data_IF_782104411221
#
_entry.id   IF_782104411221
#
_cell.length_a   1.000
_cell.length_b   1.000
_cell.length_c   1.000
_cell.angle_alpha   90.00
_cell.angle_beta   90.00
_cell.angle_gamma   90.00
#
_symmetry.space_group_name_H-M   'P 1'
#
loop_
_entity.id
_entity.type
_entity.pdbx_description
1 polymer ?
#
# COMPACT_ATOMS: atom_id res chain seq x y z
N UNK A 1 7.65 -33.33 -5.07
CA UNK A 1 7.38 -32.38 -4.21
C UNK A 1 6.54 -31.14 -5.34
N UNK A 2 5.14 -30.94 -5.34
CA UNK A 2 4.37 -30.08 -6.23
C UNK A 2 4.73 -29.15 -6.50
N UNK A 3 6.05 -28.55 -7.30
CA UNK A 3 6.37 -27.54 -7.72
C UNK A 3 5.30 -26.24 -8.25
N UNK A 4 4.90 -25.46 -7.84
CA UNK A 4 4.10 -23.95 -8.27
C UNK A 4 4.77 -24.10 -9.68
N UNK A 5 4.30 -24.63 -10.95
CA UNK A 5 4.51 -24.18 -12.11
C UNK A 5 4.15 -23.09 -12.81
N UNK A 6 4.72 -22.76 -12.99
CA UNK A 6 4.43 -21.16 -13.48
C UNK A 6 4.27 -21.09 -15.00
N UNK A 7 2.85 -21.03 -15.56
CA UNK A 7 2.67 -20.78 -16.36
C UNK A 7 3.83 -20.40 -17.42
N UNK A 8 4.06 -21.57 -19.03
CA UNK A 8 4.60 -20.59 -19.74
C UNK A 8 3.95 -19.82 -20.80
N UNK A 9 3.86 -18.40 -20.38
CA UNK A 9 3.38 -17.20 -21.23
C UNK A 9 3.86 -17.19 -22.95
N UNK A 10 3.29 -17.51 -24.00
CA UNK A 10 3.83 -17.30 -24.93
C UNK A 10 4.06 -15.31 -25.57
N UNK A 11 4.79 -14.81 -25.29
CA UNK A 11 5.09 -13.23 -25.11
C UNK A 11 4.76 -13.09 -26.75
N UNK A 12 5.26 -13.47 -27.86
CA UNK A 12 5.42 -13.33 -29.07
C UNK A 12 4.18 -12.88 -29.98
N UNK A 13 3.08 -13.33 -29.31
CA UNK A 13 1.25 -13.13 -29.57
C UNK A 13 1.16 -11.81 -29.42
N UNK A 14 1.32 -11.26 -28.45
CA UNK A 14 1.84 -10.22 -27.89
C UNK A 14 2.55 -8.84 -28.59
N UNK A 15 1.91 -7.79 -29.25
CA UNK A 15 2.73 -6.69 -29.47
C UNK A 15 3.15 -5.83 -28.03
N UNK A 16 4.10 -4.92 -28.17
CA UNK A 16 4.66 -4.31 -26.92
C UNK A 16 3.79 -3.27 -26.40
N UNK A 17 3.08 -2.64 -27.15
CA UNK A 17 1.92 -1.86 -27.39
C UNK A 17 0.57 -2.34 -26.61
N UNK A 18 0.37 -3.54 -26.61
CA UNK A 18 -0.74 -4.67 -26.25
C UNK A 18 -0.66 -4.73 -24.35
N UNK A 19 1.12 -5.13 -24.37
CA UNK A 19 1.83 -5.42 -23.41
C UNK A 19 1.69 -4.62 -22.05
N UNK A 20 2.10 -3.12 -22.97
CA UNK A 20 2.27 -2.00 -22.08
C UNK A 20 1.02 -0.93 -21.78
N UNK A 21 -0.56 -1.72 -22.67
CA UNK A 21 -1.30 -0.94 -22.51
C UNK A 21 -2.01 -1.08 -21.36
N UNK A 22 -2.25 -2.17 -20.61
CA UNK A 22 -2.78 -3.09 -19.59
C UNK A 22 -2.39 -1.90 -17.96
N UNK A 23 -0.92 -2.50 -17.99
CA UNK A 23 -0.66 -1.63 -16.47
C UNK A 23 -0.52 -0.08 -16.91
N UNK A 24 -0.32 0.48 -18.06
CA UNK A 24 -0.39 2.23 -18.39
C UNK A 24 -2.07 2.44 -18.22
N UNK A 25 -2.98 1.43 -18.75
CA UNK A 25 -4.55 1.82 -18.05
C UNK A 25 -4.84 1.94 -16.74
N UNK A 26 -4.53 1.06 -15.91
CA UNK A 26 -4.36 0.94 -14.36
C UNK A 26 -3.83 1.70 -14.13
N UNK A 27 -2.59 2.15 -14.41
CA UNK A 27 -2.08 3.37 -13.99
C UNK A 27 -2.62 4.61 -14.07
N UNK A 28 -3.43 5.02 -15.05
CA UNK A 28 -4.30 6.40 -15.97
C UNK A 28 -5.27 6.46 -14.78
N UNK A 29 -6.14 5.23 -14.59
CA UNK A 29 -7.05 4.96 -13.68
C UNK A 29 -6.92 5.25 -11.98
N UNK A 30 -5.83 4.68 -12.18
CA UNK A 30 -5.25 5.54 -10.16
C UNK A 30 -5.13 6.87 -10.27
N UNK A 31 -4.32 7.41 -11.13
CA UNK A 31 -3.93 8.74 -11.63
C UNK A 31 -5.37 9.36 -11.82
N UNK A 32 -6.38 9.18 -12.22
CA UNK A 32 -7.18 9.87 -12.02
C UNK A 32 -8.22 9.64 -10.39
N UNK A 33 -8.30 8.33 -10.36
CA UNK A 33 -8.44 8.93 -8.73
C UNK A 33 -8.25 9.22 -8.04
N UNK A 34 -7.08 9.37 -7.92
CA UNK A 34 -5.97 10.60 -6.80
C UNK A 34 -6.13 11.93 -7.17
N UNK A 35 -5.94 12.02 -8.45
CA UNK A 35 -6.27 13.45 -9.18
C UNK A 35 -7.62 13.72 -8.54
N UNK A 36 -8.84 13.30 -8.71
CA UNK A 36 -10.56 13.15 -8.39
C UNK A 36 -10.40 13.75 -7.46
N UNK A 37 -10.02 12.39 -6.60
CA UNK A 37 -10.06 12.76 -4.95
C UNK A 37 -8.90 14.18 -4.54
N UNK A 38 -7.81 14.37 -4.99
CA UNK A 38 -7.21 15.50 -4.39
C UNK A 38 -8.06 17.28 -4.60
N UNK A 39 -8.85 16.67 -5.76
CA UNK A 39 -9.83 17.95 -6.46
C UNK A 39 -11.01 18.21 -5.47
N UNK A 40 -11.49 16.94 -5.01
CA UNK A 40 -12.84 16.74 -4.04
C UNK A 40 -12.14 17.27 -2.75
N UNK A 41 -11.52 16.66 -2.09
CA UNK A 41 -11.29 16.53 -0.93
C UNK A 41 -10.06 17.49 -0.40
N UNK A 42 -9.04 17.84 -1.16
CA UNK A 42 -7.71 18.79 -0.92
C UNK A 42 -6.98 17.85 -0.72
N UNK A 43 -7.31 16.55 -0.39
CA UNK A 43 -6.14 15.58 -0.52
C UNK A 43 -6.43 14.11 -1.47
N UNK A 44 -5.26 13.53 -1.87
CA UNK A 44 -5.34 12.60 -3.00
C UNK A 44 -5.55 11.04 -2.00
N UNK A 45 -5.71 10.90 -1.14
CA UNK A 45 -5.86 9.89 -0.10
C UNK A 45 -6.41 10.40 1.47
N UNK A 46 -7.32 9.57 2.56
CA UNK A 46 -7.56 10.06 3.20
C UNK A 46 -6.66 9.97 4.09
N UNK A 47 -6.05 11.29 5.67
CA UNK A 47 -5.21 11.39 6.24
C UNK A 47 -5.33 10.41 7.55
N UNK A 48 -4.72 9.51 8.17
CA UNK A 48 -5.01 9.24 9.41
C UNK A 48 -4.55 10.26 10.71
N UNK A 49 -4.64 9.87 11.51
CA UNK A 49 -4.65 11.31 13.05
C UNK A 49 -3.23 10.79 13.01
N UNK A 50 -2.09 10.04 12.67
CA UNK A 50 -0.74 10.58 12.62
C UNK A 50 -0.16 11.30 11.67
N UNK A 51 -1.18 12.35 11.22
CA UNK A 51 -0.85 13.32 9.71
C UNK A 51 -1.95 14.39 10.68
N UNK A 52 -3.47 14.00 10.36
CA UNK A 52 -4.16 15.46 11.11
C UNK A 52 -3.80 15.44 12.59
N UNK A 53 -3.58 14.92 13.48
CA UNK A 53 -4.26 15.07 14.99
C UNK A 53 -5.57 14.36 15.03
N UNK A 54 -5.71 14.96 16.47
CA UNK A 54 -7.02 14.24 17.13
C UNK A 54 -6.27 13.01 18.43
N UNK A 55 -7.85 12.76 18.55
CA UNK A 55 -7.63 11.53 20.15
C UNK A 55 -8.43 10.36 19.10
N UNK A 56 -8.19 9.07 19.80
CA UNK A 56 -8.63 7.80 19.70
C UNK A 56 -9.06 7.01 20.68
N UNK A 57 -10.09 7.08 21.13
CA UNK A 57 -10.22 6.18 22.32
C UNK A 57 -10.76 4.52 22.10
N UNK A 58 -9.81 3.54 22.94
CA UNK A 58 -10.86 2.44 22.41
C UNK A 58 -11.81 2.04 23.89
N UNK A 59 -13.13 1.93 23.40
CA UNK A 59 -14.12 1.87 24.49
C UNK A 59 -14.62 0.58 24.78
N UNK A 60 -15.27 -0.04 25.79
CA UNK A 60 -15.39 -1.49 26.05
C UNK A 60 -17.03 -1.25 26.40
N UNK A 61 -17.85 -1.36 25.31
CA UNK A 61 -19.04 -0.75 25.93
C UNK A 61 -20.56 -1.82 25.95
N UNK A 62 -22.16 -2.31 26.31
CA UNK A 62 -22.49 -2.80 25.60
C UNK A 62 -23.75 -1.76 25.05
N UNK A 63 -23.60 -0.46 24.89
CA UNK A 63 -24.02 0.38 23.94
C UNK A 63 -23.71 0.04 22.51
N UNK A 64 -24.98 0.02 21.90
CA UNK A 64 -24.98 -0.44 20.57
C UNK A 64 -24.00 0.64 19.42
N UNK A 65 -23.07 0.21 18.40
CA UNK A 65 -22.38 0.97 17.84
C UNK A 65 -22.85 2.15 16.90
N UNK A 66 -24.34 2.17 16.72
CA UNK A 66 -25.05 3.20 16.12
C UNK A 66 -25.14 4.36 17.13
N UNK A 67 -25.43 3.82 18.63
CA UNK A 67 -25.81 5.36 19.37
C UNK A 67 -24.35 5.38 20.09
N UNK A 68 -23.46 5.09 19.95
CA UNK A 68 -21.92 5.35 20.62
C UNK A 68 -21.89 6.71 19.99
N UNK A 69 -21.79 6.96 18.87
CA UNK A 69 -21.64 8.71 18.28
C UNK A 69 -22.43 9.62 19.16
N UNK A 70 -23.68 9.15 19.75
CA UNK A 70 -24.66 10.06 20.61
C UNK A 70 -23.79 10.29 21.95
N UNK A 71 -23.10 9.60 22.26
CA UNK A 71 -22.82 9.53 24.07
C UNK A 71 -21.69 11.26 23.58
N UNK A 72 -21.30 11.41 22.92
CA UNK A 72 -20.11 12.72 22.72
C UNK A 72 -20.59 13.62 22.22
N UNK A 73 -20.12 15.29 22.51
CA UNK A 73 -20.78 16.18 22.15
C UNK A 73 -20.22 16.94 20.39
N UNK A 74 -18.96 16.23 20.32
CA UNK A 74 -18.61 16.28 19.41
C UNK A 74 -18.49 15.21 18.25
N UNK A 75 -19.14 14.70 16.99
CA UNK A 75 -19.23 13.74 16.37
C UNK A 75 -17.88 13.23 15.72
N UNK A 76 -18.03 11.41 16.24
CA UNK A 76 -16.62 11.18 16.01
C UNK A 76 -16.18 10.95 14.33
N UNK A 77 -15.20 11.06 13.84
CA UNK A 77 -14.83 10.83 12.29
C UNK A 77 -15.35 9.64 12.23
N UNK A 78 -15.19 8.33 12.88
CA UNK A 78 -15.05 7.09 12.44
C UNK A 78 -15.55 6.34 14.06
N UNK A 79 -16.65 5.32 14.15
CA UNK A 79 -16.20 3.85 14.92
C UNK A 79 -16.30 3.13 14.32
N UNK A 80 -15.82 1.91 15.20
CA UNK A 80 -15.18 1.13 14.67
C UNK A 80 -15.24 -0.17 15.19
N UNK A 81 -15.77 -1.47 15.50
CA UNK A 81 -16.20 -2.47 16.39
C UNK A 81 -14.43 -3.21 15.76
N UNK A 82 -14.26 -3.66 17.25
CA UNK A 82 -12.75 -4.46 17.48
C UNK A 82 -13.19 -6.14 17.26
N UNK A 83 -12.22 -7.14 17.11
CA UNK A 83 -12.74 -8.85 17.16
C UNK A 83 -12.83 -8.67 19.06
N UNK A 84 -12.70 -8.08 19.68
CA UNK A 84 -13.44 -8.12 21.09
C UNK A 84 -14.78 -8.38 21.56
N UNK A 85 -15.29 -8.72 22.03
CA UNK A 85 -16.88 -8.82 22.38
C UNK A 85 -16.95 -7.24 22.71
N UNK A 86 -17.73 -6.22 22.38
CA UNK A 86 -18.48 -5.01 22.87
C UNK A 86 -17.21 -4.18 22.89
N UNK A 87 -15.97 -4.05 22.48
CA UNK A 87 -14.84 -3.05 21.84
C UNK A 87 -15.06 -2.29 21.26
N UNK A 88 -15.09 -1.27 20.73
CA UNK A 88 -14.71 -0.03 19.84
C UNK A 88 -13.99 0.73 19.73
N UNK A 89 -13.31 1.38 18.23
CA UNK A 89 -12.35 2.38 18.93
C UNK A 89 -13.28 3.56 17.82
N UNK A 90 -12.99 4.93 18.55
CA UNK A 90 -13.68 5.75 18.65
C UNK A 90 -12.46 6.91 18.32
N UNK A 91 -12.63 7.68 16.95
CA UNK A 91 -11.59 8.73 16.45
C UNK A 91 -12.56 10.12 16.62
N UNK A 92 -11.88 11.03 16.59
CA UNK A 92 -12.04 12.48 16.81
C UNK A 92 -11.08 13.31 16.12
N UNK A 93 -11.15 14.57 15.98
CA UNK A 93 -10.15 15.52 15.11
C UNK A 93 -9.83 16.19 16.42
N UNK A 94 -10.70 16.42 17.26
CA UNK A 94 -10.16 16.83 18.95
C UNK A 94 -9.37 16.56 19.46
N UNK A 95 -8.60 16.75 19.84
CA UNK A 95 -7.03 16.64 20.94
C UNK A 95 -7.33 16.59 21.97
N UNK A 96 -8.40 17.34 22.71
CA UNK A 96 -9.16 17.13 24.20
C UNK A 96 -9.52 15.65 24.77
N UNK A 97 -8.19 14.89 24.47
CA UNK A 97 -8.69 13.37 25.27
C UNK A 97 -9.64 13.06 26.24
N UNK A 98 -9.22 14.01 27.48
CA UNK A 98 -9.88 13.79 28.55
C UNK A 98 -11.02 14.12 28.87
N UNK A 99 -11.36 15.31 27.93
CA UNK A 99 -12.59 15.43 28.11
C UNK A 99 -13.92 14.47 26.83
N UNK A 100 -12.72 14.01 26.10
CA UNK A 100 -13.34 12.76 25.53
C UNK A 100 -13.76 11.65 26.17
N UNK A 101 -12.58 11.29 26.92
CA UNK A 101 -12.59 9.87 28.43
C UNK A 101 -14.19 10.14 28.99
N UNK A 102 -13.78 11.54 29.75
CA UNK A 102 -14.85 11.57 30.60
C UNK A 102 -16.29 11.81 30.04
N UNK A 103 -16.68 12.07 28.98
CA UNK A 103 -17.83 12.20 28.07
C UNK A 103 -18.17 10.48 27.86
N UNK A 104 -17.11 9.86 27.75
CA UNK A 104 -17.24 8.20 27.32
C UNK A 104 -17.88 7.54 29.12
N UNK A 105 -16.82 8.13 29.60
CA UNK A 105 -17.72 7.15 30.97
C UNK A 105 -18.94 7.84 31.69
N UNK A 106 -19.50 8.94 31.12
CA UNK A 106 -20.60 9.28 31.75
C UNK A 106 -21.72 8.77 30.67
N UNK A 107 -21.07 8.50 29.80
CA UNK A 107 -22.75 8.57 28.78
C UNK A 107 -22.82 7.15 27.73
N UNK A 108 -21.72 6.06 28.28
CA UNK A 108 -21.69 5.13 27.69
C UNK A 108 -22.45 3.95 29.15
N UNK A 109 -23.00 2.74 28.36
CA UNK A 109 -23.22 1.97 28.92
C UNK A 109 -22.09 0.66 29.31
N UNK A 110 -21.55 0.49 30.51
CA UNK A 110 -20.96 -0.41 30.99
C UNK A 110 -21.23 -1.35 30.88
N UNK A 111 -19.95 -2.82 30.34
CA UNK A 111 -19.56 -3.83 29.61
C UNK A 111 -19.53 -4.74 31.40
N UNK A 112 -19.82 -5.23 32.10
CA UNK A 112 -20.22 -5.78 33.38
C UNK A 112 -19.18 -4.94 34.63
N UNK A 113 -18.00 -5.67 34.54
CA UNK A 113 -16.98 -5.08 35.63
C UNK A 113 -15.67 -4.39 34.91
N UNK A 114 -15.74 -4.15 33.14
CA UNK A 114 -15.08 -3.68 32.50
C UNK A 114 -14.86 -2.35 32.74
N UNK A 115 -13.79 -1.85 32.74
CA UNK A 115 -13.53 0.22 32.30
C UNK A 115 -14.03 0.21 31.50
N UNK A 116 -14.81 1.48 31.31
CA UNK A 116 -15.38 1.71 29.38
C UNK A 116 -14.36 2.22 29.18
N UNK A 117 -13.47 3.29 29.18
CA UNK A 117 -12.56 3.45 28.50
C UNK A 117 -10.81 2.73 28.82
N UNK A 118 -10.87 2.11 27.91
CA UNK A 118 -9.23 1.13 27.81
C UNK A 118 -8.15 1.67 27.64
N UNK A 119 -8.43 2.49 26.52
CA UNK A 119 -7.14 3.52 26.23
C UNK A 119 -7.46 4.72 25.48
N UNK A 120 -6.67 5.55 25.96
CA UNK A 120 -6.67 6.73 24.56
C UNK A 120 -5.12 7.39 23.83
N UNK A 121 -5.42 7.27 23.20
CA UNK A 121 -4.45 8.28 22.23
C UNK A 121 -4.84 9.63 21.63
N UNK A 122 -3.94 10.31 21.96
CA UNK A 122 -3.91 11.76 21.63
C UNK A 122 -2.26 12.07 20.64
N UNK A 123 -2.93 12.89 19.34
CA UNK A 123 -1.78 13.18 18.80
C UNK A 123 -2.06 14.58 18.58
N UNK A 124 -1.33 15.51 18.93
CA UNK A 124 -1.29 16.85 18.28
C UNK A 124 -1.41 17.61 16.75
N UNK A 125 -1.90 18.59 15.96
CA UNK A 125 -1.99 18.76 15.22
C UNK A 125 -0.53 19.36 14.11
N UNK A 126 0.22 19.83 15.41
CA UNK A 126 1.91 19.90 15.02
C UNK A 126 2.66 19.23 15.05
N UNK A 127 2.15 18.10 15.73
CA UNK A 127 2.72 17.06 15.39
C UNK A 127 2.74 15.74 14.14
N UNK A 128 1.31 16.22 14.09
CA UNK A 128 0.94 15.65 12.81
C UNK A 128 1.51 16.03 11.31
N UNK A 129 1.47 17.47 11.59
CA UNK A 129 1.94 17.94 10.30
C UNK A 129 3.71 17.90 9.90
N UNK A 130 4.17 17.48 11.38
CA UNK A 130 5.55 17.39 10.89
C UNK A 130 6.00 15.84 10.58
N UNK A 131 4.93 15.45 11.27
CA UNK A 131 4.86 13.98 10.83
C UNK A 131 4.77 13.11 9.22
N UNK A 132 3.64 14.00 8.63
CA UNK A 132 3.26 13.92 7.40
C UNK A 132 4.62 14.51 6.53
N UNK A 133 5.26 15.24 6.54
CA UNK A 133 5.96 16.10 5.91
C UNK A 133 7.48 15.00 6.28
N UNK A 134 7.62 14.57 7.14
CA UNK A 134 9.31 13.58 7.14
C UNK A 134 8.89 12.28 6.29
N UNK A 135 7.25 12.31 6.70
CA UNK A 135 6.97 10.69 5.87
C UNK A 135 6.76 10.82 4.59
N UNK A 136 6.99 12.63 3.62
CA UNK A 136 6.81 12.49 2.44
C UNK A 136 7.97 12.89 1.67
N UNK A 137 8.81 12.99 2.54
CA UNK A 137 10.33 13.47 2.25
C UNK A 137 11.31 11.85 2.12
N UNK A 138 10.58 10.80 3.38
CA UNK A 138 10.77 9.76 3.44
C UNK A 138 10.91 8.93 2.24
N UNK A 139 9.61 8.67 1.42
CA UNK A 139 8.54 8.55 0.57
C UNK A 139 10.07 8.91 -0.76
N UNK A 140 9.49 10.28 -0.88
CA UNK A 140 10.87 10.80 -2.26
C UNK A 140 11.87 10.83 -1.62
N UNK A 141 13.16 10.65 -0.62
CA UNK A 141 14.22 10.26 -0.24
C UNK A 141 14.61 8.38 -1.32
N UNK A 142 13.49 7.80 -0.53
CA UNK A 142 13.38 6.01 -0.60
C UNK A 142 13.50 6.14 -2.05
N UNK A 143 12.28 6.62 -2.68
CA UNK A 143 12.43 6.57 -4.69
C UNK A 143 13.15 7.28 -5.22
N UNK A 144 13.96 8.04 -5.19
CA UNK A 144 15.13 8.86 -5.68
C UNK A 144 16.40 7.75 -5.11
N UNK A 145 16.24 7.75 -4.70
CA UNK A 145 17.55 6.45 -3.76
C UNK A 145 17.35 5.06 -4.53
N UNK A 146 16.18 4.37 -4.46
CA UNK A 146 15.84 3.29 -5.52
C UNK A 146 16.35 3.61 -6.93
N UNK A 147 16.29 4.75 -7.48
CA UNK A 147 16.13 5.10 -9.13
C UNK A 147 17.70 5.21 -8.88
N UNK A 148 18.47 5.77 -7.97
CA UNK A 148 19.50 6.01 -8.50
C UNK A 148 20.39 4.81 -8.27
N UNK A 149 19.96 4.14 -7.78
CA UNK A 149 20.76 2.76 -7.55
C UNK A 149 20.12 1.84 -8.80
N UNK A 150 19.35 1.97 -9.27
CA UNK A 150 19.21 1.09 -10.58
C UNK A 150 19.28 1.75 -11.69
N UNK A 151 19.85 3.03 -11.90
CA UNK A 151 20.82 3.47 -12.86
C UNK A 151 22.26 2.96 -12.63
N UNK A 152 22.63 2.81 -11.34
CA UNK A 152 24.08 2.76 -11.22
C UNK A 152 24.38 1.24 -11.40
N UNK A 153 23.44 0.36 -11.57
CA UNK A 153 23.15 -0.98 -11.71
C UNK A 153 23.58 -1.66 -12.98
N UNK A 154 22.65 -0.82 -13.71
CA UNK A 154 22.56 -1.08 -15.33
C UNK A 154 23.47 -0.41 -16.09
N UNK A 155 23.20 0.98 -16.37
CA UNK A 155 24.23 1.38 -16.72
C UNK A 155 23.58 1.94 -17.87
N UNK A 156 22.36 1.89 -18.30
CA UNK A 156 21.91 1.66 -19.65
C UNK A 156 20.33 2.65 -19.34
N UNK A 157 20.45 3.20 -20.04
CA UNK A 157 19.00 4.70 -19.68
C UNK A 157 17.56 3.60 -20.24
N UNK A 158 17.46 3.43 -20.59
CA UNK A 158 16.46 2.48 -20.95
C UNK A 158 15.52 1.28 -20.27
N UNK A 159 16.34 0.30 -19.35
CA UNK A 159 16.30 -0.98 -18.76
C UNK A 159 15.98 0.24 -17.33
N UNK A 160 16.63 1.12 -16.96
CA UNK A 160 16.78 1.86 -15.65
C UNK A 160 15.26 3.05 -15.46
N UNK A 161 14.78 3.88 -16.54
CA UNK A 161 13.53 4.08 -16.95
C UNK A 161 12.23 3.12 -16.82
N UNK A 162 12.51 2.03 -17.25
CA UNK A 162 11.48 0.70 -17.10
C UNK A 162 11.52 0.58 -15.44
N UNK A 163 12.51 0.30 -14.60
CA UNK A 163 12.27 0.04 -13.50
C UNK A 163 11.79 1.09 -12.69
N UNK A 164 12.29 2.56 -12.65
CA UNK A 164 11.66 3.35 -11.94
C UNK A 164 9.84 4.06 -12.62
N UNK A 165 10.12 3.34 -13.90
CA UNK A 165 8.55 3.53 -14.56
C UNK A 165 7.51 2.90 -13.60
N UNK A 166 8.05 0.98 -13.64
CA UNK A 166 7.32 -0.01 -12.79
C UNK A 166 6.91 0.32 -11.38
N UNK A 167 8.35 1.16 -10.77
CA UNK A 167 8.21 1.34 -9.43
C UNK A 167 7.18 2.47 -8.74
N UNK A 168 7.34 3.18 -9.73
CA UNK A 168 6.31 4.36 -9.99
C UNK A 168 5.01 4.01 -9.91
N UNK A 169 4.48 3.45 -10.84
CA UNK A 169 2.86 2.57 -11.00
C UNK A 169 2.93 1.60 -9.46
N UNK A 170 4.08 0.80 -9.18
CA UNK A 170 3.57 0.27 -7.93
C UNK A 170 3.28 0.93 -6.58
N UNK A 171 4.00 2.18 -6.70
CA UNK A 171 3.28 2.90 -5.53
C UNK A 171 2.01 3.88 -5.60
N UNK A 172 1.98 3.99 -7.05
CA UNK A 172 0.19 4.97 -7.16
C UNK A 172 -0.85 4.43 -7.20
N UNK A 173 -1.00 3.12 -7.83
CA UNK A 173 -1.98 2.13 -7.70
C UNK A 173 -2.46 1.61 -6.39
N UNK A 174 -1.75 1.26 -5.30
CA UNK A 174 -1.88 0.95 -3.90
C UNK A 174 -2.37 2.25 -3.32
N UNK A 175 -2.03 3.36 -3.46
CA UNK A 175 -2.47 4.51 -2.78
C UNK A 175 -4.21 4.86 -3.40
N UNK A 176 -3.83 4.66 -5.06
CA UNK A 176 -5.61 4.67 -5.05
C UNK A 176 -6.41 4.15 -4.69
N UNK A 177 -5.79 2.79 -4.76
CA UNK A 177 -6.67 1.13 -4.06
C UNK A 177 -6.78 2.04 -2.38
N UNK A 178 -5.82 2.46 -1.26
CA UNK A 178 -6.12 3.18 -0.61
C UNK A 178 -7.43 4.03 -0.11
N UNK A 179 -7.37 4.88 -1.17
CA UNK A 179 -8.50 6.35 -1.46
C UNK A 179 -10.10 5.55 -1.55
N UNK A 180 -9.97 4.52 -2.48
CA UNK A 180 -11.24 3.40 -2.96
C UNK A 180 -11.81 2.91 -1.60
N UNK A 181 -10.44 2.18 -0.68
CA UNK A 181 -10.89 1.64 0.09
C UNK A 181 -11.20 1.76 1.60
N UNK A 182 -11.01 3.67 1.35
CA UNK A 182 -11.21 3.63 3.24
C UNK A 182 -9.90 4.37 3.92
N UNK A 183 -8.90 3.18 3.49
CA UNK A 183 -7.82 2.96 4.48
C UNK A 183 -7.08 4.41 4.52
N UNK A 184 -6.55 5.17 5.58
CA UNK A 184 -6.28 6.37 6.02
C UNK A 184 -4.85 6.21 5.91
N UNK A 185 -3.94 6.92 4.82
CA UNK A 185 -2.51 7.12 5.48
C UNK A 185 -1.92 7.61 6.74
N UNK A 186 -1.11 7.03 7.01
CA UNK A 186 -0.38 6.87 8.24
C UNK A 186 0.86 6.57 8.61
N UNK A 187 2.01 6.88 9.75
CA UNK A 187 3.28 6.05 9.89
C UNK A 187 3.28 4.59 9.22
N UNK A 188 2.24 4.31 9.90
CA UNK A 188 2.16 2.82 9.33
C UNK A 188 2.00 2.31 7.86
N UNK A 189 1.05 3.08 6.97
CA UNK A 189 0.65 2.67 6.06
C UNK A 189 1.84 3.10 4.78
N UNK A 190 3.02 3.99 5.39
CA UNK A 190 3.79 4.94 4.77
C UNK A 190 4.95 3.86 4.44
N UNK A 191 5.14 3.36 6.08
CA UNK A 191 6.13 2.01 5.83
C UNK A 191 5.69 1.19 5.14
N UNK A 192 4.20 0.70 5.57
CA UNK A 192 4.28 -0.39 3.90
C UNK A 192 4.77 -0.14 3.04
N UNK A 193 4.37 0.63 2.74
CA UNK A 193 4.56 1.70 0.96
C UNK A 193 6.33 1.58 0.56
N UNK A 194 6.78 2.25 1.60
CA UNK A 194 8.59 1.94 1.42
C UNK A 194 8.97 0.45 1.64
N UNK A 195 7.98 -0.62 2.40
CA UNK A 195 8.97 -1.76 2.40
C UNK A 195 8.24 -2.39 0.63
N UNK A 196 7.32 -2.05 0.20
CA UNK A 196 6.59 -2.31 -1.26
C UNK A 196 7.70 -1.74 -2.48
N UNK A 197 8.27 -0.28 -2.03
CA UNK A 197 8.82 -0.13 -3.06
C UNK A 197 10.58 -1.16 -3.11
N UNK A 198 10.87 -1.38 -2.01
CA UNK A 198 11.61 -2.72 -1.89
C UNK A 198 11.51 -3.56 -2.62
N UNK A 199 10.33 -4.05 -2.93
CA UNK A 199 9.78 -5.45 -3.00
C UNK A 199 9.37 -5.40 -4.66
N UNK A 200 9.25 -4.48 -5.14
CA UNK A 200 8.92 -4.09 -6.59
C UNK A 200 9.93 -3.87 -6.98
N UNK A 201 11.46 -3.53 -6.44
CA UNK A 201 12.38 -3.09 -7.00
C UNK A 201 13.21 -4.28 -7.17
N UNK A 202 13.71 -5.07 -6.61
CA UNK A 202 13.84 -6.76 -6.31
C UNK A 202 13.41 -7.33 -7.48
N UNK A 203 11.92 -7.26 -7.64
CA UNK A 203 11.33 -8.23 -9.12
C UNK A 203 12.05 -7.68 -10.04
N UNK A 204 12.07 -6.82 -10.34
CA UNK A 204 12.28 -5.86 -11.69
C UNK A 204 13.74 -5.97 -11.67
N UNK A 205 14.74 -5.52 -10.80
CA UNK A 205 16.27 -5.91 -10.96
C UNK A 205 16.97 -7.74 -11.46
N UNK A 206 15.66 -8.63 -10.62
CA UNK A 206 15.58 -10.07 -10.71
C UNK A 206 15.42 -10.12 -12.59
N UNK A 207 14.48 -9.91 -12.87
CA UNK A 207 14.05 -9.87 -14.48
C UNK A 207 15.06 -8.73 -15.25
N UNK A 208 15.71 -8.02 -15.05
CA UNK A 208 16.58 -7.15 -16.21
C UNK A 208 17.90 -7.44 -16.22
N UNK A 209 17.91 -8.08 -14.63
CA UNK A 209 19.49 -8.85 -14.81
C UNK A 209 19.37 -10.36 -15.82
N UNK A 210 18.45 -11.19 -15.58
CA UNK A 210 18.25 -12.26 -16.76
C UNK A 210 18.13 -11.53 -18.02
N UNK A 211 17.28 -11.07 -18.38
CA UNK A 211 17.30 -10.44 -19.62
C UNK A 211 18.52 -9.72 -20.43
N UNK A 212 19.17 -8.84 -19.59
CA UNK A 212 20.29 -8.36 -20.22
C UNK A 212 21.57 -8.94 -20.11
N UNK A 213 21.63 -9.74 -19.37
CA UNK A 213 23.21 -9.84 -18.42
C UNK A 213 23.73 -11.13 -18.71
N UNK A 214 22.45 -12.12 -18.93
CA UNK A 214 22.67 -13.64 -19.10
C UNK A 214 22.63 -13.85 -20.34
N UNK A 215 23.52 -14.87 -20.65
CA UNK A 215 23.72 -15.81 -22.36
C UNK A 215 22.71 -16.05 -22.74
N UNK A 216 21.66 -16.62 -23.39
CA UNK A 216 20.09 -17.10 -23.89
C UNK A 216 19.42 -16.24 -25.14
N UNK A 217 18.29 -17.31 -25.06
CA UNK A 217 17.18 -16.24 -25.77
C UNK A 217 16.67 -15.58 -24.81
N UNK A 218 15.55 -14.50 -25.63
CA UNK A 218 14.91 -13.44 -24.66
C UNK A 218 13.81 -14.06 -24.05
N UNK A 219 12.72 -14.73 -24.70
CA UNK A 219 12.03 -15.18 -23.98
C UNK A 219 12.40 -16.02 -22.75
N UNK A 220 13.23 -17.26 -23.34
CA UNK A 220 14.16 -18.54 -22.20
C UNK A 220 14.63 -17.80 -21.04
N UNK A 221 15.17 -16.33 -21.20
CA UNK A 221 15.99 -15.96 -19.48
C UNK A 221 14.69 -15.14 -19.30
N UNK A 222 13.40 -14.67 -19.63
CA UNK A 222 12.27 -14.17 -19.58
C UNK A 222 11.37 -15.25 -18.58
N UNK A 223 10.94 -16.29 -18.99
CA UNK A 223 10.74 -17.33 -18.75
C UNK A 223 11.51 -18.04 -17.07
N UNK A 224 12.62 -18.02 -17.09
CA UNK A 224 13.38 -18.38 -15.65
C UNK A 224 13.12 -17.29 -14.42
N UNK A 225 13.57 -16.19 -15.67
CA UNK A 225 13.18 -14.70 -14.18
C UNK A 225 11.50 -15.03 -13.53
N UNK A 226 10.38 -15.19 -14.24
CA UNK A 226 9.36 -15.31 -14.20
C UNK A 226 9.29 -16.80 -13.26
N UNK A 227 9.64 -17.48 -12.89
CA UNK A 227 9.42 -18.87 -12.50
C UNK A 227 10.04 -18.44 -11.10
N UNK A 228 11.27 -17.82 -10.63
CA UNK A 228 11.60 -17.45 -9.55
C UNK A 228 10.66 -15.92 -9.13
N UNK A 229 10.59 -14.94 -9.65
CA UNK A 229 10.04 -14.01 -9.23
C UNK A 229 8.30 -13.99 -9.04
N UNK A 230 7.77 -14.93 -9.71
CA UNK A 230 6.33 -14.99 -9.67
C UNK A 230 6.10 -15.68 -8.22
N UNK A 231 7.23 -16.51 -8.41
CA UNK A 231 6.91 -17.75 -6.77
C UNK A 231 7.63 -16.61 -5.62
N UNK A 232 8.09 -15.79 -6.02
CA UNK A 232 8.85 -15.13 -4.43
C UNK A 232 7.45 -14.26 -4.48
N UNK A 233 7.04 -13.43 -5.40
CA UNK A 233 5.77 -12.24 -5.25
C UNK A 233 4.42 -13.04 -4.43
N UNK A 234 3.86 -14.13 -5.16
CA UNK A 234 3.09 -14.99 -4.92
C UNK A 234 2.97 -15.49 -3.43
N UNK A 235 4.03 -15.98 -2.88
CA UNK A 235 4.33 -16.58 -1.81
C UNK A 235 4.49 -15.53 -1.11
N UNK A 236 4.86 -14.35 -1.13
CA UNK A 236 4.83 -12.42 -0.22
C UNK A 236 3.48 -12.58 -0.09
N UNK A 237 3.20 -12.00 -1.59
CA UNK A 237 1.47 -11.92 -1.52
C UNK A 237 0.72 -13.18 -0.25
N UNK A 238 0.47 -14.35 -0.66
CA UNK A 238 0.15 -14.97 0.80
C UNK A 238 0.13 -14.78 1.90
N UNK A 239 1.41 -14.57 2.21
CA UNK A 239 1.76 -13.85 3.39
C UNK A 239 1.51 -12.88 3.99
N UNK A 240 1.31 -11.72 3.22
CA UNK A 240 0.55 -10.89 3.05
C UNK A 240 -1.04 -11.04 3.40
N UNK A 241 -1.89 -11.65 2.71
CA UNK A 241 -3.09 -12.54 2.87
C UNK A 241 -3.45 -12.57 4.49
N UNK A 242 -2.50 -13.76 4.54
CA UNK A 242 -2.75 -14.36 5.68
C UNK A 242 -2.46 -12.93 7.47
N UNK A 243 -1.75 -12.37 7.01
CA UNK A 243 -1.74 -11.34 8.04
C UNK A 243 -2.52 -10.30 7.73
N UNK A 244 -3.63 -9.64 6.93
CA UNK A 244 -4.89 -8.73 6.87
C UNK A 244 -5.43 -9.71 7.09
N UNK A 245 -5.70 -11.55 6.73
CA UNK A 245 -6.84 -11.99 7.74
C UNK A 245 -6.77 -11.97 9.02
N UNK A 246 -5.54 -12.46 9.41
CA UNK A 246 -5.34 -12.87 11.16
C UNK A 246 -5.52 -11.29 11.93
N UNK A 247 -4.89 -10.09 11.19
CA UNK A 247 -5.15 -8.75 11.96
C UNK A 247 -6.48 -8.18 11.93
N UNK A 248 -7.33 -8.28 11.01
CA UNK A 248 -8.24 -8.31 10.51
C UNK A 248 -9.39 -9.29 12.31
N UNK A 249 -9.20 -10.82 12.07
CA UNK A 249 -10.02 -11.07 12.92
C UNK A 249 -9.67 -10.74 14.50
N UNK A 250 -8.48 -10.19 14.44
CA UNK A 250 -7.76 -9.63 15.77
C UNK A 250 -8.24 -8.58 16.23
N UNK A 251 -8.88 -7.17 15.36
CA UNK A 251 -8.96 -6.37 15.52
C UNK A 251 -7.74 -5.37 15.45
N UNK A 252 -7.09 -5.47 14.66
CA UNK A 252 -5.77 -4.66 14.49
C UNK A 252 -5.38 -3.98 13.00
N UNK A 253 -6.04 -3.03 13.05
CA UNK A 253 -6.78 -2.10 12.31
C UNK A 253 -5.34 -1.90 11.37
N UNK A 254 -4.12 -1.37 11.99
CA UNK A 254 -3.29 -0.86 11.70
C UNK A 254 -2.10 -1.99 10.53
N UNK A 255 -2.32 -3.25 11.08
CA UNK A 255 -1.57 -4.19 10.46
C UNK A 255 -2.55 -5.08 9.88
N UNK A 256 -3.68 -5.04 9.84
CA UNK A 256 -4.41 -5.51 8.66
C UNK A 256 -4.38 -4.65 7.49
N UNK A 257 -4.71 -3.07 7.39
CA UNK A 257 -4.30 -1.99 6.36
C UNK A 257 -3.18 -2.25 5.81
N UNK A 258 -1.93 -2.85 6.20
CA UNK A 258 -0.56 -2.60 5.84
C UNK A 258 -0.56 -4.08 5.07
N UNK A 259 -0.88 -4.65 5.48
CA UNK A 259 -1.07 -6.68 4.93
C UNK A 259 -2.42 -6.23 3.31
N UNK A 260 -3.49 -5.88 3.37
CA UNK A 260 -4.25 -5.43 2.25
C UNK A 260 -3.22 -4.33 1.26
N UNK A 261 -2.70 -3.30 2.04
CA UNK A 261 -2.10 -2.51 0.77
C UNK A 261 -0.62 -3.05 0.27
N UNK A 262 -0.11 -4.05 1.30
CA UNK A 262 0.91 -4.65 0.74
C UNK A 262 0.63 -6.19 -0.70
N UNK A 263 -0.56 -6.46 -0.14
CA UNK A 263 -1.41 -7.52 -0.79
C UNK A 263 -1.12 -6.95 -2.35
N UNK A 264 -2.06 -5.91 -2.49
CA UNK A 264 -2.23 -4.64 -3.69
C UNK A 264 -1.30 -4.47 -4.48
N UNK A 265 -0.39 -3.97 -3.65
CA UNK A 265 0.93 -3.67 -4.50
C UNK A 265 1.89 -4.60 -4.71
N UNK A 266 2.06 -5.87 -4.05
CA UNK A 266 2.54 -7.10 -4.72
C UNK A 266 1.83 -7.58 -6.38
N UNK A 267 0.44 -7.29 -6.24
CA UNK A 267 -0.27 -7.48 -6.87
C UNK A 267 -0.16 -6.95 -8.80
N UNK A 268 -0.08 -5.10 -8.15
CA UNK A 268 0.39 -4.36 -9.02
C UNK A 268 1.64 -4.26 -9.73
N UNK A 269 3.05 -4.92 -8.62
CA UNK A 269 4.16 -5.38 -9.22
C UNK A 269 3.77 -6.37 -10.03
N UNK A 270 3.63 -7.88 -9.89
CA UNK A 270 3.85 -8.49 -11.12
C UNK A 270 3.00 -7.83 -12.16
N UNK A 271 2.01 -7.57 -12.50
CA UNK A 271 1.22 -7.11 -13.42
C UNK A 271 2.91 -5.92 -14.26
N UNK A 272 3.04 -5.17 -13.54
CA UNK A 272 3.86 -3.96 -13.67
C UNK A 272 5.32 -4.88 -14.74
N UNK A 273 5.99 -5.51 -13.78
CA UNK A 273 7.51 -6.01 -13.86
C UNK A 273 7.18 -6.90 -15.48
N UNK A 274 6.11 -7.81 -15.17
CA UNK A 274 5.85 -8.65 -16.36
C UNK A 274 5.42 -8.45 -17.80
N UNK A 275 4.54 -7.47 -17.68
CA UNK A 275 3.81 -6.15 -18.89
C UNK A 275 4.81 -5.40 -19.11
N UNK A 276 4.41 -4.33 -18.35
CA UNK A 276 5.09 -2.78 -18.44
C UNK A 276 6.82 -2.92 -18.59
N UNK A 277 7.58 -3.58 -17.80
CA UNK A 277 9.08 -3.38 -17.41
C UNK A 277 9.46 -4.39 -18.76
N UNK A 278 8.85 -5.82 -18.87
CA UNK A 278 8.74 -6.49 -20.44
C UNK A 278 8.84 -5.82 -21.24
N UNK A 279 8.37 -5.02 -21.74
CA UNK A 279 7.96 -4.75 -22.83
C UNK A 279 8.93 -3.41 -23.05
N UNK A 280 9.36 -2.55 -22.23
CA UNK A 280 10.48 -1.95 -22.34
C UNK A 280 11.54 -2.19 -22.47
N UNK A 281 12.07 -3.65 -21.81
CA UNK A 281 13.26 -4.33 -22.12
C UNK A 281 12.92 -4.58 -23.55
N UNK A 282 12.02 -5.59 -23.82
CA UNK A 282 12.06 -5.75 -25.16
C UNK A 282 12.27 -5.12 -26.53
N UNK A 283 11.64 -4.23 -26.78
CA UNK A 283 11.65 -2.39 -27.21
C UNK A 283 12.94 -2.75 -27.33
N UNK A 284 13.56 -2.19 -25.92
CA UNK A 284 15.45 -1.73 -25.94
C UNK A 284 16.14 -2.98 -26.50
N UNK A 285 15.91 -4.31 -26.53
CA UNK A 285 16.70 -5.38 -27.06
C UNK A 285 16.51 -5.81 -28.47
N UNK A 286 15.25 -5.19 -29.00
CA UNK A 286 14.84 -5.48 -30.46
C UNK A 286 14.82 -4.19 -31.43
N UNK A 287 14.92 -3.29 -30.53
CA UNK A 287 14.45 -2.15 -31.70
C UNK A 287 15.15 -1.13 -31.13
N UNK A 288 15.91 -0.69 -29.83
CA UNK A 288 16.90 0.29 -29.30
C UNK A 288 18.13 0.17 -29.58
N UNK A 289 18.68 -0.86 -29.57
CA UNK A 289 19.79 -1.39 -30.43
C UNK A 289 20.47 -0.88 -31.46
N UNK A 290 19.70 -0.81 -32.35
CA UNK A 290 19.76 -0.70 -33.95
C UNK A 290 20.14 0.31 -34.23
N UNK A 291 19.67 1.65 -33.46
CA UNK A 291 19.91 3.20 -34.18
C UNK A 291 21.66 3.70 -33.94
#
# INVERSE_FOLDING_TARGET
MAYFDVPEIDYTRYSNRQLAAVPLAVLAVALLVLSGSFLVYGSPVPLGMDFTGGSELTVQTTTPEGEISAAFEETPESVTGTAGANQYIVRFSETDAQSLSDQAEANLEQDGDAEIVRSVLSTSASFGEGSQQTAMIGVVVAFVGMSAIAFILFRTFVPSIAIVLSAFSDLVIPLAFMRLAGIPLSLGTVAGLLMLIGYSVDSDILLNNHVLRRSGDFYESTHRAMRTGVTMTVTSMAAMLVMWISASIFGIDLLASIGLILFVGLAADLLNTYMLNLSLLRWYKFEGVRS
#
